data_IF_237376903316
#
_entry.id   IF_237376903316
#
_cell.length_a   1.000
_cell.length_b   1.000
_cell.length_c   1.000
_cell.angle_alpha   90.00
_cell.angle_beta   90.00
_cell.angle_gamma   90.00
#
_symmetry.space_group_name_H-M   'P 1'
#
loop_
_entity.id
_entity.type
_entity.pdbx_description
1 polymer ?
#
# COMPACT_ATOMS: atom_id res chain seq x y z
N UNK A 1 12.37 -30.05 30.01
CA UNK A 1 11.79 -30.25 28.83
C UNK A 1 12.13 -29.16 27.73
N UNK A 2 13.30 -28.67 27.53
CA UNK A 2 13.22 -27.87 26.84
C UNK A 2 12.96 -28.24 24.97
N UNK A 3 12.53 -27.43 24.70
CA UNK A 3 11.82 -27.84 23.11
C UNK A 3 12.52 -27.12 21.87
N UNK A 4 13.52 -27.52 21.40
CA UNK A 4 14.45 -26.80 20.76
C UNK A 4 13.74 -26.91 19.27
N UNK A 5 13.34 -26.00 19.21
CA UNK A 5 12.86 -25.29 17.10
C UNK A 5 13.53 -24.93 16.80
N UNK A 6 14.45 -25.65 15.75
CA UNK A 6 15.09 -25.86 14.95
C UNK A 6 14.75 -25.31 13.68
N UNK A 7 15.03 -23.78 14.05
CA UNK A 7 14.52 -23.09 12.08
C UNK A 7 15.86 -23.18 11.20
N UNK A 8 15.20 -23.42 10.10
CA UNK A 8 16.26 -24.13 9.18
C UNK A 8 16.03 -22.55 8.30
N UNK A 9 17.50 -21.92 8.48
CA UNK A 9 18.64 -20.84 8.01
C UNK A 9 18.83 -21.36 5.99
N UNK A 10 17.47 -20.88 5.46
CA UNK A 10 17.84 -21.14 4.46
C UNK A 10 19.36 -20.56 3.83
N UNK A 11 20.42 -20.91 3.94
CA UNK A 11 21.40 -20.70 2.92
C UNK A 11 21.63 -20.05 1.64
N UNK A 12 21.42 -18.75 1.40
CA UNK A 12 21.58 -18.14 0.23
C UNK A 12 23.21 -17.99 -0.37
N UNK A 13 23.10 -19.04 -1.59
CA UNK A 13 24.85 -18.87 -2.19
C UNK A 13 24.52 -17.79 -3.18
N UNK A 14 25.29 -17.13 -2.79
CA UNK A 14 25.41 -16.32 -4.16
C UNK A 14 26.16 -16.96 -5.37
N UNK A 15 25.58 -17.15 -6.16
CA UNK A 15 26.27 -17.93 -7.28
C UNK A 15 25.77 -16.96 -8.39
N UNK A 16 27.20 -16.04 -7.98
CA UNK A 16 27.42 -14.89 -9.90
C UNK A 16 27.53 -16.43 -10.40
N UNK A 17 26.79 -16.73 -11.25
CA UNK A 17 27.06 -17.70 -12.41
C UNK A 17 26.19 -17.19 -13.66
N UNK A 18 27.04 -17.08 -14.59
CA UNK A 18 26.16 -16.26 -15.76
C UNK A 18 25.25 -17.54 -16.80
N UNK A 19 23.99 -16.73 -16.53
CA UNK A 19 23.33 -17.27 -18.05
C UNK A 19 21.97 -18.28 -17.96
N UNK A 20 21.62 -18.50 -16.74
CA UNK A 20 20.27 -19.26 -16.45
C UNK A 20 19.08 -18.45 -16.63
N UNK A 21 18.98 -18.91 -17.58
CA UNK A 21 16.89 -18.44 -18.47
C UNK A 21 16.22 -19.25 -17.62
N UNK A 22 15.41 -18.75 -16.70
CA UNK A 22 14.21 -19.50 -16.10
C UNK A 22 14.00 -20.55 -17.53
N UNK A 23 14.17 -21.76 -16.57
CA UNK A 23 13.46 -22.62 -17.48
C UNK A 23 12.20 -22.44 -17.70
N UNK A 24 11.44 -22.88 -18.91
CA UNK A 24 10.38 -22.00 -19.46
C UNK A 24 9.34 -22.73 -19.26
N UNK A 25 9.52 -23.85 -18.48
CA UNK A 25 8.45 -25.03 -17.80
C UNK A 25 8.58 -24.67 -16.01
N UNK A 26 9.47 -23.66 -16.00
CA UNK A 26 9.59 -23.66 -14.02
C UNK A 26 8.15 -23.14 -13.24
N UNK A 27 7.40 -23.66 -12.86
CA UNK A 27 6.24 -23.42 -12.35
C UNK A 27 6.55 -22.67 -10.66
N UNK A 28 6.70 -21.40 -10.38
CA UNK A 28 7.07 -20.42 -9.66
C UNK A 28 5.79 -20.25 -8.74
N UNK A 29 6.16 -20.51 -7.46
CA UNK A 29 4.56 -20.14 -6.29
C UNK A 29 5.19 -18.90 -6.01
N UNK A 30 4.16 -17.73 -6.53
CA UNK A 30 4.95 -16.36 -6.34
C UNK A 30 4.00 -15.88 -5.22
N UNK A 31 3.60 -16.61 -4.58
CA UNK A 31 3.12 -16.01 -3.11
C UNK A 31 4.36 -16.45 -2.28
N UNK A 32 4.45 -17.85 -2.40
CA UNK A 32 5.80 -18.17 -1.59
C UNK A 32 6.79 -17.61 -2.00
N UNK A 33 7.22 -17.20 -2.94
CA UNK A 33 8.19 -16.39 -3.32
C UNK A 33 8.40 -14.82 -3.07
N UNK A 34 6.60 -14.50 -2.84
CA UNK A 34 6.57 -13.42 -2.23
C UNK A 34 7.22 -13.30 -0.29
N UNK A 35 6.67 -14.18 0.31
CA UNK A 35 6.78 -14.64 1.70
C UNK A 35 7.99 -14.58 2.04
N UNK A 36 9.31 -15.40 1.52
CA UNK A 36 10.25 -15.34 1.29
C UNK A 36 11.20 -13.98 1.18
N UNK A 37 10.74 -13.02 0.41
CA UNK A 37 11.12 -11.88 0.34
C UNK A 37 11.12 -10.63 0.88
N UNK A 38 9.51 -11.24 1.96
CA UNK A 38 8.85 -10.57 2.81
C UNK A 38 10.06 -10.89 4.33
N UNK A 39 10.03 -12.02 4.77
CA UNK A 39 11.47 -12.12 5.63
C UNK A 39 12.49 -11.61 5.60
N UNK A 40 12.92 -11.67 4.52
CA UNK A 40 14.45 -11.35 3.77
C UNK A 40 14.23 -9.83 4.20
N UNK A 41 13.18 -8.71 3.66
CA UNK A 41 13.23 -7.53 3.70
C UNK A 41 12.99 -7.33 5.51
N UNK A 42 12.17 -8.06 6.38
CA UNK A 42 11.88 -7.71 7.80
C UNK A 42 13.37 -7.53 8.48
N UNK A 43 13.97 -8.91 8.16
CA UNK A 43 15.56 -8.93 8.24
C UNK A 43 16.48 -7.82 7.79
N UNK A 44 16.13 -7.36 6.92
CA UNK A 44 17.38 -6.34 6.25
C UNK A 44 17.08 -5.00 6.96
N UNK A 45 15.88 -4.41 6.84
CA UNK A 45 15.23 -3.54 7.17
C UNK A 45 15.41 -3.18 8.60
N UNK A 46 15.06 -3.56 9.64
CA UNK A 46 14.49 -3.54 10.81
C UNK A 46 13.09 -3.30 10.99
N UNK A 47 12.85 -2.97 12.56
CA UNK A 47 11.62 -2.98 13.01
C UNK A 47 11.59 -1.28 12.79
N UNK A 48 10.08 -1.04 13.24
CA UNK A 48 10.10 0.24 13.96
C UNK A 48 9.54 1.02 12.17
N UNK A 49 9.09 0.38 10.79
CA UNK A 49 8.82 1.09 9.44
C UNK A 49 7.56 1.61 9.92
N UNK A 50 7.65 1.90 8.60
CA UNK A 50 6.03 2.26 7.48
C UNK A 50 5.25 1.39 6.67
N UNK A 51 4.33 1.01 6.93
CA UNK A 51 3.80 0.15 5.63
C UNK A 51 3.20 1.68 4.79
N UNK A 52 4.00 1.76 3.49
CA UNK A 52 2.64 2.57 2.53
C UNK A 52 2.34 1.71 1.65
N UNK A 53 0.63 1.70 1.31
CA UNK A 53 -0.59 1.48 0.50
C UNK A 53 -0.27 2.49 -1.25
N UNK A 54 0.27 1.69 -2.34
CA UNK A 54 -0.21 2.98 -3.40
C UNK A 54 -0.15 2.03 -4.43
N UNK A 55 -0.82 2.66 -5.74
CA UNK A 55 -0.90 1.96 -6.67
C UNK A 55 -0.34 1.89 -7.76
N UNK A 56 0.07 1.37 -8.80
CA UNK A 56 0.83 1.53 -10.18
C UNK A 56 0.08 0.97 -11.23
N UNK A 57 -0.05 2.21 -12.34
CA UNK A 57 -0.83 1.63 -13.48
C UNK A 57 0.72 1.34 -14.60
N UNK A 58 0.01 0.57 -15.21
CA UNK A 58 1.37 -0.20 -16.31
C UNK A 58 0.84 0.00 -17.70
N UNK A 59 0.80 0.53 -18.45
CA UNK A 59 0.00 0.94 -19.67
C UNK A 59 0.58 -0.30 -20.68
N UNK A 60 -0.58 -0.89 -21.17
CA UNK A 60 -0.55 -2.12 -21.90
C UNK A 60 -1.18 -1.56 -23.72
N UNK A 61 -0.84 -2.20 -24.43
CA UNK A 61 -1.25 -2.21 -25.67
C UNK A 61 -2.16 -2.80 -25.92
N UNK A 62 -2.44 -4.01 -25.46
CA UNK A 62 -3.32 -5.03 -25.27
C UNK A 62 -4.69 -4.91 -24.61
N UNK A 63 -6.20 -5.73 -24.66
CA UNK A 63 -6.96 -5.87 -23.73
C UNK A 63 -7.17 -7.20 -23.01
N UNK A 64 -6.23 -8.28 -23.35
CA UNK A 64 -5.95 -9.72 -23.16
C UNK A 64 -5.44 -9.98 -21.71
N UNK A 65 -4.66 -8.69 -21.34
CA UNK A 65 -3.95 -9.19 -19.62
C UNK A 65 -5.05 -8.82 -18.96
N UNK A 66 -4.92 -9.72 -17.93
CA UNK A 66 -6.02 -9.42 -16.37
C UNK A 66 -6.18 -7.76 -16.19
N UNK A 67 -7.54 -7.74 -15.73
CA UNK A 67 -7.38 -6.45 -15.13
C UNK A 67 -7.11 -5.01 -15.93
N UNK A 68 -7.21 -5.25 -17.07
CA UNK A 68 -6.70 -4.27 -18.61
C UNK A 68 -7.97 -3.09 -18.65
N UNK A 69 -7.95 -2.06 -18.78
CA UNK A 69 -9.46 -1.33 -19.52
C UNK A 69 -8.64 -0.14 -19.54
N UNK A 70 -9.47 0.96 -20.12
CA UNK A 70 -9.49 2.53 -20.09
C UNK A 70 -9.30 3.10 -18.90
N UNK A 71 -8.45 3.18 -17.85
CA UNK A 71 -8.94 3.95 -16.75
C UNK A 71 -7.90 4.66 -16.41
N UNK A 72 -7.80 5.70 -15.44
CA UNK A 72 -6.95 6.54 -15.09
C UNK A 72 -5.37 5.90 -14.39
N UNK A 73 -4.32 6.00 -14.77
CA UNK A 73 -3.22 5.73 -14.22
C UNK A 73 -2.38 6.81 -13.59
N UNK A 74 -2.24 6.91 -12.68
CA UNK A 74 -1.01 8.20 -12.13
C UNK A 74 -0.11 8.03 -12.35
N UNK A 75 0.78 6.91 -12.84
CA UNK A 75 2.22 7.04 -13.42
C UNK A 75 2.33 7.93 -14.91
N UNK A 76 0.82 7.53 -15.94
CA UNK A 76 0.86 8.49 -16.77
C UNK A 76 0.01 9.78 -17.05
N UNK A 77 -0.06 10.07 -15.83
CA UNK A 77 -1.21 11.57 -15.49
C UNK A 77 -2.15 11.70 -15.92
N UNK A 78 -3.20 10.25 -16.82
CA UNK A 78 -4.08 10.56 -17.50
C UNK A 78 -4.76 9.22 -17.52
N UNK A 79 -6.18 9.22 -18.85
CA UNK A 79 -6.42 7.86 -18.54
C UNK A 79 -6.00 6.87 -19.93
N UNK A 80 -5.75 6.02 -19.50
CA UNK A 80 -4.76 4.87 -20.60
C UNK A 80 -5.80 3.16 -20.44
N UNK A 81 -4.97 2.74 -21.63
CA UNK A 81 -5.43 1.18 -21.52
C UNK A 81 -4.02 0.69 -20.31
N UNK A 82 -4.16 0.45 -19.27
CA UNK A 82 -3.87 0.22 -18.26
C UNK A 82 -4.18 -1.06 -17.54
N UNK A 83 -3.23 -1.56 -16.57
CA UNK A 83 -3.30 -2.34 -15.70
C UNK A 83 -3.18 -1.86 -14.12
N UNK A 84 -3.74 -1.85 -13.30
CA UNK A 84 -3.39 -1.39 -11.79
C UNK A 84 -2.87 -2.59 -11.12
N UNK A 85 -2.05 -2.27 -10.62
CA UNK A 85 -1.76 -3.43 -9.22
C UNK A 85 -1.54 -2.52 -7.79
N UNK A 86 -2.04 -2.87 -7.09
CA UNK A 86 -2.40 -2.34 -5.51
C UNK A 86 -0.85 -2.54 -5.00
N UNK A 87 -0.08 -2.14 -4.40
CA UNK A 87 0.64 -2.45 -3.90
C UNK A 87 1.17 -2.24 -2.22
N UNK A 88 2.01 -2.75 -1.63
CA UNK A 88 2.03 -2.68 -0.02
C UNK A 88 3.63 -2.55 -0.13
N UNK A 89 4.43 -1.34 0.53
CA UNK A 89 5.80 -1.17 0.68
C UNK A 89 6.08 -1.03 2.01
N UNK A 90 7.43 -1.48 2.95
CA UNK A 90 7.72 -1.32 3.72
C UNK A 90 9.40 -0.44 3.67
N UNK A 91 9.42 0.76 4.45
CA UNK A 91 9.76 1.73 4.90
C UNK A 91 10.73 1.85 5.88
N UNK A 92 11.97 2.03 6.30
CA UNK A 92 13.02 2.45 7.37
C UNK A 92 13.78 3.63 6.87
N UNK A 93 14.46 3.99 8.18
CA UNK A 93 15.86 4.73 7.41
C UNK A 93 16.94 4.08 6.87
N UNK A 94 16.87 2.78 6.78
CA UNK A 94 17.78 2.01 6.13
C UNK A 94 17.74 1.21 4.79
N UNK A 95 16.09 2.12 4.43
CA UNK A 95 15.71 1.94 3.02
C UNK A 95 14.09 1.10 2.44
N UNK A 96 13.93 1.00 1.50
CA UNK A 96 12.37 0.69 1.12
C UNK A 96 12.28 -0.45 0.41
N UNK A 97 11.04 -1.63 0.23
CA UNK A 97 11.13 -2.68 -0.54
C UNK A 97 9.74 -2.82 -0.98
N UNK A 98 9.22 -3.15 -1.77
CA UNK A 98 7.78 -4.03 -1.86
C UNK A 98 8.02 -5.18 -0.65
N UNK A 99 6.63 -5.35 -0.47
CA UNK A 99 6.25 -6.61 0.70
C UNK A 99 5.39 -7.44 -0.40
N UNK A 100 4.24 -6.63 -0.40
CA UNK A 100 3.13 -7.58 -1.07
C UNK A 100 2.12 -6.59 -2.41
N UNK A 101 1.78 -7.50 -3.25
CA UNK A 101 0.79 -6.78 -4.67
C UNK A 101 -0.37 -7.60 -4.62
N UNK A 102 -1.32 -7.17 -5.07
CA UNK A 102 -2.55 -7.25 -5.79
C UNK A 102 -3.03 -6.59 -7.10
N UNK A 103 -3.62 -7.54 -7.84
CA UNK A 103 -4.18 -6.98 -9.09
C UNK A 103 -5.62 -6.56 -8.92
N UNK A 104 -5.69 -5.30 -9.09
CA UNK A 104 -7.14 -4.95 -9.28
C UNK A 104 -8.18 -5.32 -10.82
N UNK A 105 -8.94 -5.64 -10.42
CA UNK A 105 -9.91 -6.40 -11.71
C UNK A 105 -11.11 -5.08 -11.20
N UNK A 106 -10.97 -4.08 -12.56
CA UNK A 106 -12.60 -3.32 -12.45
C UNK A 106 -13.83 -4.35 -12.69
N UNK A 107 -14.68 -3.80 -12.06
CA UNK A 107 -15.85 -4.40 -11.86
C UNK A 107 -16.69 -4.62 -13.08
N UNK A 108 -16.59 -4.26 -13.31
CA UNK A 108 -18.06 -3.88 -15.00
C UNK A 108 -17.24 -4.79 -16.29
N UNK A 109 -15.95 -4.81 -15.88
CA UNK A 109 -15.04 -5.46 -16.95
C UNK A 109 -14.25 -6.63 -17.20
N UNK A 110 -14.38 -7.24 -15.93
CA UNK A 110 -13.74 -8.41 -15.64
C UNK A 110 -14.43 -9.64 -14.47
N UNK A 111 -15.11 -9.15 -13.23
CA UNK A 111 -15.86 -10.06 -12.58
C UNK A 111 -17.49 -10.59 -13.26
N UNK A 112 -17.56 -9.25 -13.86
CA UNK A 112 -18.71 -9.37 -14.83
C UNK A 112 -19.00 -10.38 -16.00
N UNK A 113 -17.65 -10.64 -16.42
CA UNK A 113 -17.21 -11.27 -17.46
C UNK A 113 -16.16 -12.85 -17.41
N UNK A 114 -16.63 -14.01 -16.85
CA UNK A 114 -16.10 -14.88 -15.96
C UNK A 114 -15.31 -15.21 -17.26
N UNK A 115 -15.80 -15.66 -18.54
CA UNK A 115 -15.21 -15.98 -19.78
C UNK A 115 -13.72 -15.76 -20.08
N UNK A 116 -13.51 -13.95 -20.11
CA UNK A 116 -12.47 -12.76 -20.29
C UNK A 116 -11.41 -13.34 -18.63
N UNK A 117 -12.03 -13.80 -17.74
CA UNK A 117 -11.55 -14.13 -16.42
C UNK A 117 -10.54 -14.87 -16.65
N UNK A 118 -11.15 -15.96 -17.20
CA UNK A 118 -10.98 -17.72 -17.68
C UNK A 118 -9.93 -17.72 -18.69
N UNK A 119 -10.12 -16.71 -19.82
CA UNK A 119 -8.91 -16.55 -20.61
C UNK A 119 -7.22 -16.09 -20.67
N UNK A 120 -7.83 -14.85 -19.39
CA UNK A 120 -6.51 -14.44 -19.02
C UNK A 120 -5.78 -15.05 -17.76
N UNK A 121 -6.23 -16.32 -17.54
CA UNK A 121 -5.61 -16.94 -16.10
C UNK A 121 -6.17 -16.64 -14.90
N UNK A 122 -7.25 -15.41 -14.80
CA UNK A 122 -8.08 -15.45 -13.64
C UNK A 122 -8.39 -16.59 -12.54
N UNK A 123 -8.10 -17.08 -11.58
CA UNK A 123 -8.43 -18.07 -10.94
C UNK A 123 -9.41 -17.80 -10.69
N UNK A 124 -10.47 -19.00 -10.60
CA UNK A 124 -12.43 -18.73 -10.51
C UNK A 124 -12.96 -17.93 -8.77
N UNK A 125 -11.84 -18.68 -7.72
CA UNK A 125 -12.29 -17.83 -6.68
C UNK A 125 -12.13 -16.44 -6.46
N UNK A 126 -11.27 -15.58 -7.51
CA UNK A 126 -10.69 -14.56 -7.26
C UNK A 126 -12.13 -13.23 -7.46
N UNK A 127 -12.37 -12.96 -6.61
CA UNK A 127 -13.59 -11.72 -6.59
C UNK A 127 -13.17 -10.36 -6.80
N UNK A 128 -14.53 -9.67 -6.81
CA UNK A 128 -14.35 -8.26 -6.83
C UNK A 128 -13.59 -7.71 -5.75
N UNK A 129 -12.47 -6.94 -5.54
CA UNK A 129 -12.35 -6.12 -4.39
C UNK A 129 -12.28 -4.45 -5.02
N UNK A 130 -12.46 -3.69 -3.93
CA UNK A 130 -11.91 -2.18 -4.41
C UNK A 130 -10.48 -2.12 -4.18
N UNK A 131 -10.20 -0.99 -4.23
CA UNK A 131 -8.23 -0.55 -4.39
C UNK A 131 -8.25 -0.57 -2.54
N UNK A 132 -9.03 0.01 -1.84
CA UNK A 132 -9.06 -0.02 -0.37
C UNK A 132 -9.10 -1.51 0.13
N UNK A 133 -10.22 -1.96 -0.16
CA UNK A 133 -10.15 -3.58 0.43
C UNK A 133 -9.07 -4.56 -0.15
N UNK A 134 -8.47 -3.84 -1.52
CA UNK A 134 -7.25 -4.96 -1.32
C UNK A 134 -6.07 -4.35 -0.19
N UNK A 135 -6.28 -3.47 0.01
CA UNK A 135 -4.94 -3.08 0.81
C UNK A 135 -5.56 -3.39 2.38
N UNK A 136 -6.84 -3.10 2.74
CA UNK A 136 -7.64 -3.89 4.05
C UNK A 136 -6.97 -5.09 3.92
N UNK A 137 -6.61 -6.17 3.10
CA UNK A 137 -6.09 -7.72 2.99
C UNK A 137 -4.56 -7.59 3.40
N UNK A 138 -4.64 -7.04 2.41
CA UNK A 138 -2.81 -6.96 2.48
C UNK A 138 -1.72 -6.42 3.66
N UNK A 139 -1.95 -5.04 4.41
CA UNK A 139 -2.08 -5.04 5.67
C UNK A 139 -2.03 -5.95 6.96
N UNK A 140 -2.88 -6.37 7.19
CA UNK A 140 -2.93 -7.77 8.59
C UNK A 140 -2.03 -9.13 8.31
N UNK A 141 -2.06 -8.98 6.73
CA UNK A 141 -1.31 -10.39 6.25
C UNK A 141 -0.26 -10.01 6.56
N UNK A 142 0.51 -9.04 6.10
CA UNK A 142 2.03 -8.30 6.51
C UNK A 142 2.06 -8.56 7.92
N UNK A 143 1.70 -7.61 8.98
CA UNK A 143 1.60 -7.94 9.90
C UNK A 143 1.99 -9.68 10.78
N UNK A 144 0.21 -10.39 10.33
CA UNK A 144 0.58 -11.69 10.99
C UNK A 144 1.77 -12.31 10.33
N UNK A 145 2.49 -12.01 9.57
CA UNK A 145 3.44 -12.21 8.98
C UNK A 145 5.09 -12.24 10.20
N UNK A 146 4.54 -10.98 10.72
CA UNK A 146 5.67 -10.68 11.49
C UNK A 146 6.28 -9.76 10.99
N UNK A 147 5.30 -8.30 10.12
CA UNK A 147 6.19 -7.30 9.74
C UNK A 147 6.31 -6.02 11.09
N UNK A 148 7.71 -6.01 11.33
CA UNK A 148 7.28 -4.82 12.66
C UNK A 148 6.96 -3.11 12.30
N UNK A 149 5.88 -2.88 11.48
CA UNK A 149 5.53 -1.49 11.47
C UNK A 149 5.15 -0.81 12.64
N UNK A 150 5.23 0.54 12.89
CA UNK A 150 4.56 1.25 13.64
C UNK A 150 3.66 1.97 13.09
N UNK A 151 3.67 2.60 11.60
CA UNK A 151 2.35 3.51 11.25
C UNK A 151 2.29 2.73 9.84
N UNK A 152 0.87 3.04 9.29
CA UNK A 152 0.82 2.91 7.78
C UNK A 152 0.20 4.15 7.49
N UNK A 153 0.56 4.52 5.97
CA UNK A 153 0.20 5.29 5.42
C UNK A 153 -0.09 5.35 3.87
N UNK A 154 -1.11 6.19 3.46
CA UNK A 154 -1.45 5.95 1.86
C UNK A 154 -1.57 7.07 1.57
N UNK A 155 -2.36 7.33 -0.38
CA UNK A 155 -3.23 8.60 -0.68
C UNK A 155 -4.36 8.59 -0.27
N UNK A 156 -5.09 9.54 -1.00
CA UNK A 156 -6.25 9.92 -0.51
C UNK A 156 -7.94 8.51 -0.90
N UNK A 157 -6.90 7.92 -2.07
CA UNK A 157 -7.70 6.55 -2.35
C UNK A 157 -8.09 5.90 -0.88
N UNK A 158 -7.10 5.43 0.22
CA UNK A 158 -7.10 4.63 1.18
C UNK A 158 -7.38 5.69 2.26
N UNK A 159 -6.81 6.79 2.36
CA UNK A 159 -7.40 7.65 3.68
C UNK A 159 -9.04 7.81 4.10
N UNK A 160 -9.65 7.59 3.02
CA UNK A 160 -11.00 7.93 2.89
C UNK A 160 -12.00 6.53 3.25
N UNK A 161 -11.11 5.26 3.16
CA UNK A 161 -11.69 4.20 3.60
C UNK A 161 -11.86 3.90 5.11
N UNK A 162 -13.09 3.93 5.57
CA UNK A 162 -13.37 3.91 6.93
C UNK A 162 -12.93 2.41 7.63
N UNK A 163 -13.27 1.28 6.55
CA UNK A 163 -12.76 -0.20 6.72
C UNK A 163 -11.42 -0.65 6.89
N UNK A 164 -10.85 0.58 6.45
CA UNK A 164 -9.30 0.11 6.15
C UNK A 164 -8.73 1.09 8.06
N UNK A 165 -9.54 2.04 7.79
CA UNK A 165 -8.82 2.35 9.51
C UNK A 165 -9.59 1.92 10.75
N UNK A 166 -10.84 0.99 10.44
CA UNK A 166 -11.07 0.44 11.93
C UNK A 166 -10.13 -0.99 11.65
N UNK A 167 -9.89 -1.45 11.17
CA UNK A 167 -8.67 -2.58 11.08
C UNK A 167 -7.41 -2.44 11.95
N UNK A 168 -6.92 -1.05 11.08
CA UNK A 168 -6.08 -0.18 11.75
C UNK A 168 -5.95 -0.03 13.45
N UNK A 169 -7.04 0.77 13.71
CA UNK A 169 -7.61 0.81 15.25
C UNK A 169 -7.84 -0.17 15.61
N UNK A 170 -8.50 -1.22 15.64
CA UNK A 170 -8.66 -2.91 16.21
C UNK A 170 -6.78 -3.51 16.81
N UNK A 171 -6.13 -3.05 15.85
CA UNK A 171 -4.72 -3.42 15.34
C UNK A 171 -4.18 -2.28 16.53
N UNK A 172 -4.06 -1.26 16.68
CA UNK A 172 -3.25 0.02 17.64
C UNK A 172 -2.31 0.13 17.22
N UNK A 173 -2.42 0.13 15.28
CA UNK A 173 -1.79 0.84 14.27
C UNK A 173 -1.42 2.16 13.95
N UNK A 174 -0.66 2.95 14.17
CA UNK A 174 -0.40 4.30 14.18
C UNK A 174 -0.82 4.36 12.58
N UNK A 175 -1.81 5.56 12.14
CA UNK A 175 -1.66 5.78 10.76
C UNK A 175 -1.76 7.24 10.26
N UNK A 176 -1.19 7.46 9.00
CA UNK A 176 -1.25 8.64 8.58
C UNK A 176 -1.55 8.59 7.14
N UNK A 177 -2.81 8.25 6.67
CA UNK A 177 -2.97 8.44 5.05
C UNK A 177 -3.60 9.48 4.71
N UNK A 178 -3.38 9.98 3.75
CA UNK A 178 -3.96 11.37 3.10
C UNK A 178 -5.84 11.33 2.99
N UNK A 179 -6.23 12.18 2.85
CA UNK A 179 -7.64 12.63 2.74
C UNK A 179 -7.52 13.98 1.49
N UNK A 180 -8.69 13.70 1.01
CA UNK A 180 -9.52 14.65 -0.08
C UNK A 180 -9.41 15.86 0.76
N UNK A 181 -9.28 17.12 0.22
CA UNK A 181 -9.48 18.19 0.51
C UNK A 181 -11.04 18.75 1.46
N UNK A 182 -11.87 18.01 0.35
CA UNK A 182 -13.51 18.10 0.37
C UNK A 182 -14.13 16.98 1.39
N UNK A 183 -12.96 16.36 2.30
CA UNK A 183 -13.76 15.36 3.25
C UNK A 183 -14.17 16.06 4.15
N UNK A 184 -15.20 15.97 4.65
CA UNK A 184 -15.74 16.57 6.14
C UNK A 184 -15.72 15.91 6.93
N UNK A 185 -14.61 16.67 8.16
CA UNK A 185 -14.02 16.37 9.01
C UNK A 185 -14.83 17.26 10.45
N UNK A 186 -14.84 16.72 11.62
CA UNK A 186 -15.30 17.47 13.16
C UNK A 186 -14.34 18.46 13.59
N UNK A 187 -14.53 19.65 13.34
CA UNK A 187 -13.74 20.37 14.47
C UNK A 187 -14.90 21.46 15.38
N UNK A 188 -14.10 20.88 16.96
CA UNK A 188 -15.18 21.62 17.49
C UNK A 188 -16.94 21.33 17.87
N UNK A 189 -16.91 20.74 16.60
CA UNK A 189 -18.65 20.27 17.07
C UNK A 189 -19.14 20.67 15.34
N UNK A 190 -18.51 21.36 14.65
CA UNK A 190 -19.03 21.56 13.46
C UNK A 190 -18.11 20.62 12.30
N UNK A 191 -19.12 20.53 11.12
CA UNK A 191 -18.61 19.57 10.24
C UNK A 191 -18.22 20.83 8.91
N UNK A 192 -16.80 20.76 9.06
CA UNK A 192 -15.95 21.33 7.98
C UNK A 192 -15.00 20.39 7.28
N UNK A 193 -14.86 21.50 6.21
CA UNK A 193 -14.07 20.51 5.22
C UNK A 193 -12.09 20.44 5.66
N UNK A 194 -11.49 19.21 5.56
CA UNK A 194 -10.31 19.65 5.34
C UNK A 194 -9.17 20.23 4.79
N UNK A 195 -9.74 21.24 3.68
CA UNK A 195 -9.13 22.28 3.32
C UNK A 195 -9.58 23.63 4.13
N UNK A 196 -10.73 23.82 4.64
CA UNK A 196 -10.88 24.95 5.17
C UNK A 196 -10.67 24.64 6.84
N UNK A 197 -10.03 23.61 7.22
CA UNK A 197 -9.57 23.28 8.65
C UNK A 197 -7.99 23.95 8.20
N UNK A 198 -7.39 23.80 7.23
CA UNK A 198 -6.14 24.11 6.43
C UNK A 198 -6.18 25.60 6.54
N UNK A 199 -7.38 26.02 6.25
CA UNK A 199 -7.35 27.69 6.07
C UNK A 199 -7.06 28.51 7.69
N UNK A 200 -7.89 27.86 8.52
CA UNK A 200 -7.71 28.33 10.04
C UNK A 200 -6.58 28.42 10.56
N UNK A 201 -5.37 27.30 10.39
CA UNK A 201 -4.33 27.08 10.92
C UNK A 201 -3.42 28.22 10.77
N UNK A 202 -3.10 28.93 11.97
CA UNK A 202 -2.26 30.46 11.60
C UNK A 202 -0.34 30.21 11.44
N UNK A 203 0.32 31.02 11.13
CA UNK A 203 1.57 30.87 10.14
C UNK A 203 2.17 30.16 11.76
N UNK A 204 1.75 30.64 12.90
CA UNK A 204 2.54 30.62 14.25
C UNK A 204 2.21 28.81 14.64
N UNK A 205 1.97 28.64 13.75
CA UNK A 205 1.37 26.89 14.29
C UNK A 205 2.24 26.24 12.77
N UNK A 206 2.52 26.77 11.87
CA UNK A 206 3.11 25.78 10.42
C UNK A 206 4.49 25.46 10.63
N UNK A 207 5.45 24.83 10.75
CA UNK A 207 6.38 23.91 11.03
C UNK A 207 6.83 23.50 9.48
N UNK A 208 8.06 24.36 9.13
CA UNK A 208 8.16 23.92 7.56
C UNK A 208 9.32 23.01 7.64
N UNK A 209 9.03 21.63 7.15
CA UNK A 209 9.79 20.84 6.88
C UNK A 209 10.48 20.32 5.27
N UNK A 210 11.56 19.69 5.24
CA UNK A 210 12.13 19.20 4.44
C UNK A 210 11.91 17.53 4.07
N UNK A 211 11.03 17.62 2.73
CA UNK A 211 10.74 16.09 2.57
C UNK A 211 11.36 15.43 1.96
N UNK A 212 12.84 15.52 1.30
CA UNK A 212 13.87 15.48 0.83
C UNK A 212 14.08 16.32 -0.93
N UNK A 213 14.68 15.30 -1.39
CA UNK A 213 14.96 16.03 -2.68
C UNK A 213 14.20 15.30 -4.07
N UNK A 214 13.36 16.65 -4.81
CA UNK A 214 12.59 16.67 -6.09
C UNK A 214 13.37 16.40 -7.13
N UNK A 215 12.79 16.30 -8.35
CA UNK A 215 13.44 16.14 -9.80
C UNK A 215 13.45 18.19 -10.01
N UNK A 216 12.67 19.05 -9.60
CA UNK A 216 13.13 20.62 -9.23
C UNK A 216 13.86 21.43 -8.11
N UNK A 217 14.36 20.28 -7.40
CA UNK A 217 15.22 21.05 -6.14
C UNK A 217 14.67 20.17 -4.68
N UNK A 218 14.92 21.14 -3.62
CA UNK A 218 14.45 20.65 -2.15
C UNK A 218 12.71 20.67 -2.20
N UNK A 219 12.04 19.42 -1.81
CA UNK A 219 10.49 19.84 -1.67
C UNK A 219 10.77 20.06 -0.35
N UNK A 220 9.79 21.16 0.10
CA UNK A 220 9.31 21.73 1.70
C UNK A 220 7.82 21.97 1.68
N UNK A 221 7.42 21.67 2.12
CA UNK A 221 6.27 21.57 3.49
C UNK A 221 6.12 22.48 4.32
N UNK A 222 4.67 22.90 4.34
CA UNK A 222 4.31 24.03 5.55
C UNK A 222 3.85 22.55 6.34
N UNK A 223 3.48 22.02 7.58
CA UNK A 223 2.84 21.15 8.50
C UNK A 223 2.05 21.67 10.07
N UNK A 224 1.21 21.40 9.94
CA UNK A 224 0.77 21.52 10.89
C UNK A 224 -0.17 20.76 11.56
N UNK A 225 -0.94 20.69 13.29
CA UNK A 225 -1.61 19.60 13.54
C UNK A 225 -2.89 20.56 14.18
N UNK A 226 -3.99 19.87 13.41
CA UNK A 226 -5.06 19.94 14.14
C UNK A 226 -5.54 19.28 14.64
N UNK A 227 -6.37 19.05 16.16
CA UNK A 227 -7.29 18.30 16.66
C UNK A 227 -8.39 18.43 15.77
N UNK A 228 -9.22 17.37 15.01
CA UNK A 228 -10.67 16.74 14.41
C UNK A 228 -10.89 15.85 15.67
N UNK A 229 -12.79 15.56 15.57
CA UNK A 229 -12.86 14.82 16.16
C UNK A 229 -12.40 14.51 18.08
N UNK A 230 -13.32 14.96 18.75
CA UNK A 230 -13.58 14.92 19.94
C UNK A 230 -12.92 13.05 20.59
N UNK A 231 -14.56 12.79 19.77
CA UNK A 231 -14.48 11.44 20.35
C UNK A 231 -13.69 10.11 20.18
N UNK A 232 -12.10 10.24 19.34
CA UNK A 232 -11.24 9.56 19.20
C UNK A 232 -10.69 9.34 20.12
N UNK A 233 -10.37 7.93 20.35
CA UNK A 233 -9.46 7.43 21.74
C UNK A 233 -7.94 8.22 21.65
N UNK A 234 -7.82 8.70 22.74
CA UNK A 234 -6.52 9.58 22.94
C UNK A 234 -4.91 8.83 22.46
N UNK A 235 -5.27 7.14 22.19
CA UNK A 235 -4.03 6.34 21.53
C UNK A 235 -3.59 6.56 19.92
N UNK A 236 -4.49 7.70 19.31
CA UNK A 236 -4.08 8.10 17.90
C UNK A 236 -3.66 9.35 17.37
N UNK A 237 -2.59 9.65 18.33
CA UNK A 237 -2.03 10.94 18.56
C UNK A 237 -0.11 10.73 17.86
#
# INVERSE_FOLDING_TARGET
MRSTGSARRARWRSHHDAGLRPDRGARWDADAIRDDVGGFVVDRLGPDGVLIVDETGFVKKGTGSAGVQRQYSGTAGRIETCQIGVFLAYATPAGRALLDRRLYLPAHTWPAAPERCQAAGVPGEIAFATKPALATAMVPAALNAGVLARWVSGDEVYGQDPRLRAVLQERRMGYVPAIAGNRRVDLDGVQVSAAEVATHVTDRHRHRHRAGQGAKGPRWYAWARARIDQDEPDGYR
#
